data_IF_732686063784
#
_entry.id   IF_732686063784
#
_cell.length_a   1.000
_cell.length_b   1.000
_cell.length_c   1.000
_cell.angle_alpha   90.00
_cell.angle_beta   90.00
_cell.angle_gamma   90.00
#
_symmetry.space_group_name_H-M   'P 1'
#
loop_
_entity.id
_entity.type
_entity.pdbx_description
1 polymer ?
2 water ?
#
# COMPACT_ATOMS: atom_id res chain seq x y z
N UNK A 1 -14.93 19.08 -12.94
CA UNK A 1 -14.50 18.49 -11.64
C UNK A 1 -15.01 17.05 -11.38
N UNK A 2 -15.35 16.33 -12.45
CA UNK A 2 -15.81 14.95 -12.31
C UNK A 2 -14.81 13.97 -11.68
N UNK A 3 -13.53 14.26 -11.82
CA UNK A 3 -12.50 13.26 -11.48
C UNK A 3 -11.60 13.74 -10.36
N UNK A 4 -12.13 14.65 -9.55
CA UNK A 4 -11.34 15.30 -8.51
C UNK A 4 -11.13 14.46 -7.25
N UNK A 5 -11.99 13.45 -7.04
CA UNK A 5 -12.05 12.72 -5.76
C UNK A 5 -11.87 11.21 -5.95
N UNK A 6 -10.88 10.64 -5.26
CA UNK A 6 -10.67 9.20 -5.25
C UNK A 6 -11.65 8.49 -4.30
N UNK A 7 -12.38 7.50 -4.83
CA UNK A 7 -13.25 6.66 -4.01
C UNK A 7 -12.38 5.62 -3.30
N UNK A 8 -11.49 4.99 -4.04
CA UNK A 8 -10.57 4.01 -3.46
C UNK A 8 -9.47 3.68 -4.44
N UNK A 9 -8.46 2.98 -3.93
CA UNK A 9 -7.42 2.39 -4.75
C UNK A 9 -7.54 0.88 -4.47
N UNK A 10 -7.46 0.06 -5.51
CA UNK A 10 -7.55 -1.43 -5.35
C UNK A 10 -6.18 -2.09 -5.51
N UNK A 11 -5.95 -3.13 -4.72
CA UNK A 11 -4.65 -3.84 -4.68
C UNK A 11 -4.96 -5.32 -4.75
N UNK A 12 -4.10 -6.06 -5.46
CA UNK A 12 -4.16 -7.54 -5.51
C UNK A 12 -3.06 -8.07 -4.59
N UNK A 13 -3.45 -8.94 -3.65
CA UNK A 13 -2.54 -9.50 -2.65
C UNK A 13 -2.65 -11.02 -2.67
N UNK A 14 -1.61 -11.69 -2.16
CA UNK A 14 -1.58 -13.17 -2.28
C UNK A 14 -2.10 -13.93 -1.06
N UNK A 15 -1.97 -13.34 0.12
CA UNK A 15 -2.18 -14.09 1.35
C UNK A 15 -2.98 -13.31 2.37
N UNK A 16 -4.01 -13.95 2.92
CA UNK A 16 -4.94 -13.26 3.79
C UNK A 16 -4.28 -12.79 5.10
N UNK A 17 -3.60 -13.70 5.81
CA UNK A 17 -3.01 -13.29 7.10
C UNK A 17 -1.93 -12.21 6.93
N UNK A 18 -1.14 -12.32 5.86
CA UNK A 18 -0.11 -11.31 5.53
C UNK A 18 -0.75 -9.93 5.34
N UNK A 19 -1.90 -9.91 4.67
CA UNK A 19 -2.63 -8.69 4.33
C UNK A 19 -3.17 -8.04 5.61
N UNK A 20 -3.78 -8.83 6.50
CA UNK A 20 -4.26 -8.27 7.78
C UNK A 20 -3.09 -7.76 8.63
N UNK A 21 -2.00 -8.53 8.70
CA UNK A 21 -0.86 -8.15 9.54
C UNK A 21 -0.29 -6.81 9.05
N UNK A 22 -0.18 -6.65 7.75
CA UNK A 22 0.46 -5.47 7.18
C UNK A 22 -0.48 -4.26 7.13
N UNK A 23 -1.58 -4.38 6.41
CA UNK A 23 -2.45 -3.22 6.20
C UNK A 23 -3.29 -2.82 7.40
N UNK A 24 -3.83 -3.81 8.11
CA UNK A 24 -4.67 -3.52 9.24
C UNK A 24 -3.83 -3.30 10.49
N UNK A 25 -3.00 -4.28 10.86
CA UNK A 25 -2.30 -4.19 12.14
C UNK A 25 -1.18 -3.15 12.18
N UNK A 26 -0.40 -3.06 11.11
CA UNK A 26 0.72 -2.15 11.08
C UNK A 26 0.40 -0.78 10.54
N UNK A 27 -0.20 -0.71 9.36
CA UNK A 27 -0.54 0.57 8.75
C UNK A 27 -1.77 1.21 9.39
N UNK A 28 -2.53 0.42 10.14
CA UNK A 28 -3.65 0.94 10.94
C UNK A 28 -4.92 1.20 10.18
N UNK A 29 -5.09 0.57 9.02
CA UNK A 29 -6.36 0.61 8.33
C UNK A 29 -7.35 -0.19 9.17
N UNK A 30 -8.61 0.23 9.14
CA UNK A 30 -9.66 -0.52 9.80
C UNK A 30 -10.45 -1.29 8.75
N UNK A 31 -10.99 -2.44 9.14
CA UNK A 31 -11.86 -3.17 8.21
C UNK A 31 -13.21 -2.46 8.05
N UNK A 32 -13.57 -2.18 6.80
CA UNK A 32 -14.89 -1.68 6.45
C UNK A 32 -15.81 -2.84 6.10
N UNK A 33 -15.35 -3.71 5.21
CA UNK A 33 -16.09 -4.92 4.88
C UNK A 33 -15.15 -6.04 4.46
N UNK A 34 -15.59 -7.29 4.64
CA UNK A 34 -14.83 -8.46 4.17
C UNK A 34 -15.84 -9.44 3.62
N UNK A 35 -15.63 -9.89 2.39
CA UNK A 35 -16.53 -10.87 1.77
C UNK A 35 -15.80 -11.83 0.86
N UNK A 36 -16.21 -13.09 0.87
CA UNK A 36 -15.56 -14.13 0.06
C UNK A 36 -16.36 -14.32 -1.22
N UNK A 37 -15.69 -14.21 -2.36
CA UNK A 37 -16.39 -14.30 -3.64
C UNK A 37 -16.13 -15.67 -4.27
N UNK A 38 -17.06 -16.62 -4.09
CA UNK A 38 -16.77 -18.04 -4.41
C UNK A 38 -16.44 -18.21 -5.89
N UNK A 39 -17.16 -17.45 -6.71
CA UNK A 39 -17.00 -17.46 -8.15
C UNK A 39 -15.59 -17.11 -8.60
N UNK A 40 -14.87 -16.34 -7.78
CA UNK A 40 -13.80 -15.49 -8.33
C UNK A 40 -12.30 -15.76 -8.20
N UNK A 41 -11.83 -16.74 -7.44
CA UNK A 41 -12.35 -17.15 -6.18
C UNK A 41 -11.36 -16.45 -5.23
N UNK A 42 -11.87 -15.47 -4.53
CA UNK A 42 -10.98 -14.60 -3.80
C UNK A 42 -11.68 -14.13 -2.55
N UNK A 43 -10.99 -13.28 -1.82
CA UNK A 43 -11.56 -12.54 -0.72
C UNK A 43 -11.44 -11.06 -1.09
N UNK A 44 -12.53 -10.30 -0.90
CA UNK A 44 -12.53 -8.86 -1.12
C UNK A 44 -12.58 -8.16 0.23
N UNK A 45 -11.50 -7.48 0.57
CA UNK A 45 -11.35 -6.81 1.86
C UNK A 45 -11.29 -5.31 1.62
N UNK A 46 -12.31 -4.58 2.08
CA UNK A 46 -12.34 -3.10 1.99
C UNK A 46 -11.88 -2.48 3.32
N UNK A 47 -10.92 -1.58 3.23
CA UNK A 47 -10.28 -1.00 4.42
C UNK A 47 -10.40 0.52 4.38
N UNK A 48 -10.46 1.13 5.55
CA UNK A 48 -10.67 2.55 5.62
C UNK A 48 -9.63 3.10 6.58
N UNK A 49 -8.92 4.14 6.17
CA UNK A 49 -8.27 5.03 7.15
C UNK A 49 -8.56 6.49 6.85
N UNK A 50 -9.22 7.15 7.80
CA UNK A 50 -9.66 8.53 7.59
C UNK A 50 -10.74 8.53 6.53
N UNK A 51 -10.47 9.17 5.40
CA UNK A 51 -11.46 9.32 4.34
C UNK A 51 -10.97 8.52 3.15
N UNK A 52 -9.82 7.89 3.35
CA UNK A 52 -9.17 7.06 2.37
C UNK A 52 -9.79 5.65 2.38
N UNK A 53 -9.98 5.05 1.21
CA UNK A 53 -10.42 3.65 1.15
C UNK A 53 -9.49 2.80 0.31
N UNK A 54 -9.24 1.59 0.79
CA UNK A 54 -8.35 0.68 0.10
C UNK A 54 -9.10 -0.62 -0.09
N UNK A 55 -9.20 -1.09 -1.33
CA UNK A 55 -9.87 -2.34 -1.65
C UNK A 55 -8.85 -3.40 -2.00
N UNK A 56 -8.84 -4.50 -1.26
CA UNK A 56 -7.81 -5.52 -1.49
C UNK A 56 -8.47 -6.81 -1.92
N UNK A 57 -8.04 -7.33 -3.06
CA UNK A 57 -8.51 -8.62 -3.57
C UNK A 57 -7.41 -9.62 -3.24
N UNK A 58 -7.76 -10.70 -2.53
CA UNK A 58 -6.76 -11.63 -2.03
C UNK A 58 -6.96 -12.99 -2.69
N UNK A 59 -5.92 -13.49 -3.34
CA UNK A 59 -6.02 -14.75 -4.10
C UNK A 59 -4.63 -15.31 -4.39
N UNK A 60 -4.51 -16.63 -4.35
CA UNK A 60 -3.25 -17.23 -4.75
C UNK A 60 -3.12 -17.36 -6.27
N UNK A 61 -4.07 -16.82 -7.01
CA UNK A 61 -4.04 -16.94 -8.48
C UNK A 61 -3.18 -15.88 -9.16
N UNK A 62 -2.90 -14.79 -8.45
CA UNK A 62 -2.17 -13.68 -9.05
C UNK A 62 -0.67 -13.99 -9.10
N UNK A 63 -0.05 -13.91 -10.30
CA UNK A 63 1.41 -14.03 -10.38
C UNK A 63 2.12 -12.78 -9.86
N UNK A 64 3.44 -12.87 -9.76
CA UNK A 64 4.26 -11.80 -9.20
C UNK A 64 4.07 -10.47 -9.93
N UNK A 65 4.17 -9.39 -9.17
CA UNK A 65 4.11 -8.06 -9.75
C UNK A 65 5.32 -7.92 -10.70
N UNK A 66 5.08 -7.59 -11.97
CA UNK A 66 6.22 -7.43 -12.90
C UNK A 66 7.22 -6.38 -12.46
N UNK A 67 8.50 -6.68 -12.66
CA UNK A 67 9.55 -5.72 -12.41
C UNK A 67 10.69 -6.02 -13.38
N UNK A 68 11.52 -5.02 -13.64
CA UNK A 68 12.70 -5.22 -14.49
C UNK A 68 12.40 -5.85 -15.86
N UNK A 69 11.55 -5.19 -16.66
CA UNK A 69 10.88 -3.90 -16.42
C UNK A 69 9.51 -4.02 -15.74
N UNK A 70 9.09 -2.94 -15.10
CA UNK A 70 7.70 -2.86 -14.64
C UNK A 70 6.75 -2.81 -15.85
N UNK A 71 5.50 -3.17 -15.60
CA UNK A 71 4.53 -3.19 -16.67
C UNK A 71 3.71 -1.89 -16.65
N UNK A 72 3.07 -1.64 -17.77
CA UNK A 72 2.05 -0.61 -17.85
C UNK A 72 1.01 -0.78 -16.76
N UNK A 73 0.46 0.35 -16.30
CA UNK A 73 -0.63 0.35 -15.33
C UNK A 73 -0.22 1.05 -14.06
N UNK A 74 -0.89 0.73 -12.96
CA UNK A 74 -0.56 1.41 -11.69
C UNK A 74 0.79 0.93 -11.15
N UNK A 75 1.62 1.88 -10.74
CA UNK A 75 3.01 1.62 -10.36
C UNK A 75 3.21 1.62 -8.83
N UNK A 76 2.81 2.70 -8.19
CA UNK A 76 2.96 2.80 -6.72
C UNK A 76 1.94 3.71 -6.12
N UNK A 77 1.84 3.68 -4.78
CA UNK A 77 0.96 4.56 -4.05
C UNK A 77 1.84 5.32 -3.08
N UNK A 78 1.65 6.63 -2.98
CA UNK A 78 2.51 7.46 -2.13
C UNK A 78 1.70 8.09 -1.02
N UNK A 79 2.27 8.09 0.19
CA UNK A 79 1.64 8.72 1.34
C UNK A 79 2.34 10.04 1.67
N UNK A 80 1.56 11.09 1.96
CA UNK A 80 2.15 12.35 2.42
C UNK A 80 2.40 12.23 3.92
N UNK A 81 3.62 12.57 4.34
CA UNK A 81 3.97 12.58 5.77
C UNK A 81 4.48 13.95 6.18
N UNK A 82 4.34 14.23 7.48
CA UNK A 82 4.78 15.51 8.02
C UNK A 82 6.28 15.47 8.32
N UNK A 83 6.70 14.44 9.04
CA UNK A 83 8.11 14.29 9.34
C UNK A 83 8.48 12.84 9.10
N UNK A 84 9.23 12.64 8.03
CA UNK A 84 9.48 11.30 7.47
C UNK A 84 10.26 10.35 8.40
N UNK A 85 11.19 10.90 9.18
CA UNK A 85 12.04 10.09 10.06
C UNK A 85 11.22 9.29 11.07
N UNK A 86 10.19 9.92 11.63
CA UNK A 86 9.35 9.22 12.61
C UNK A 86 8.53 8.11 11.99
N UNK A 87 8.06 8.33 10.76
CA UNK A 87 7.29 7.30 10.06
C UNK A 87 8.20 6.11 9.72
N UNK A 88 9.40 6.41 9.21
CA UNK A 88 10.40 5.36 8.98
C UNK A 88 10.68 4.57 10.27
N UNK A 89 10.89 5.27 11.38
CA UNK A 89 11.18 4.61 12.64
C UNK A 89 10.02 3.68 13.01
N UNK A 90 8.79 4.20 12.91
CA UNK A 90 7.59 3.40 13.18
C UNK A 90 7.54 2.12 12.34
N UNK A 91 7.79 2.25 11.04
CA UNK A 91 7.77 1.08 10.16
C UNK A 91 8.87 0.09 10.54
N UNK A 92 10.08 0.62 10.76
CA UNK A 92 11.22 -0.25 11.07
C UNK A 92 10.96 -1.01 12.37
N UNK A 93 10.30 -0.35 13.32
CA UNK A 93 10.01 -1.01 14.59
C UNK A 93 9.04 -2.18 14.37
N UNK A 94 8.16 -2.04 13.37
CA UNK A 94 7.19 -3.09 13.02
C UNK A 94 7.76 -4.14 12.08
N UNK A 95 9.06 -4.07 11.81
CA UNK A 95 9.73 -5.05 10.96
C UNK A 95 9.56 -4.78 9.48
N UNK A 96 9.18 -3.54 9.14
CA UNK A 96 9.03 -3.16 7.75
C UNK A 96 10.24 -2.33 7.33
N UNK A 97 11.04 -2.88 6.42
CA UNK A 97 12.25 -2.22 5.92
C UNK A 97 11.96 -1.02 5.02
N UNK A 98 12.82 -0.01 5.10
CA UNK A 98 12.68 1.17 4.27
C UNK A 98 13.98 1.39 3.52
N UNK A 99 13.87 1.87 2.29
CA UNK A 99 15.04 2.30 1.51
C UNK A 99 15.70 3.52 2.16
N UNK A 100 17.01 3.73 1.90
CA UNK A 100 17.65 4.94 2.43
C UNK A 100 16.90 6.20 1.98
N UNK A 101 16.87 7.19 2.87
CA UNK A 101 16.19 8.44 2.64
C UNK A 101 16.89 9.19 1.50
N UNK A 102 16.11 9.81 0.63
CA UNK A 102 16.68 10.72 -0.37
C UNK A 102 15.74 11.89 -0.61
N UNK A 103 16.12 12.78 -1.52
CA UNK A 103 15.27 13.90 -1.88
C UNK A 103 14.77 13.75 -3.31
N UNK A 104 13.56 14.26 -3.54
CA UNK A 104 12.92 14.22 -4.86
C UNK A 104 13.75 15.08 -5.83
N UNK A 105 14.05 14.52 -7.01
CA UNK A 105 14.93 15.16 -8.01
C UNK A 105 14.51 16.57 -8.38
N UNK A 106 13.20 16.79 -8.43
CA UNK A 106 12.69 18.04 -8.97
C UNK A 106 12.04 18.95 -7.93
N UNK A 107 11.75 18.41 -6.75
CA UNK A 107 11.14 19.22 -5.68
C UNK A 107 12.03 19.49 -4.45
N UNK A 108 13.01 18.63 -4.21
CA UNK A 108 13.87 18.78 -3.03
C UNK A 108 13.29 18.27 -1.71
N UNK A 109 12.12 17.63 -1.74
CA UNK A 109 11.51 17.10 -0.50
C UNK A 109 11.92 15.67 -0.24
N UNK A 110 11.98 15.31 1.04
CA UNK A 110 12.40 13.96 1.46
C UNK A 110 11.40 12.89 1.08
N UNK A 111 11.91 11.73 0.70
CA UNK A 111 11.07 10.60 0.29
C UNK A 111 11.83 9.30 0.47
N UNK A 112 11.08 8.21 0.61
CA UNK A 112 11.66 6.88 0.55
C UNK A 112 10.51 5.90 0.20
N UNK A 113 10.86 4.62 0.07
CA UNK A 113 9.91 3.55 -0.23
C UNK A 113 10.01 2.44 0.79
N UNK A 114 8.87 1.82 1.05
CA UNK A 114 8.80 0.53 1.70
C UNK A 114 7.91 -0.34 0.80
N UNK A 115 7.71 -1.60 1.15
CA UNK A 115 7.05 -2.53 0.22
C UNK A 115 6.09 -3.37 0.98
N UNK A 116 4.96 -3.65 0.34
CA UNK A 116 3.96 -4.55 0.95
C UNK A 116 4.44 -6.01 0.85
N UNK A 117 3.71 -6.94 1.47
CA UNK A 117 4.16 -8.33 1.54
C UNK A 117 4.40 -8.97 0.17
N UNK A 118 3.73 -8.45 -0.86
CA UNK A 118 3.89 -8.92 -2.25
C UNK A 118 4.78 -8.00 -3.09
N UNK A 119 5.50 -7.12 -2.41
CA UNK A 119 6.49 -6.28 -3.11
C UNK A 119 5.93 -5.03 -3.78
N UNK A 120 4.70 -4.63 -3.43
CA UNK A 120 4.14 -3.40 -3.97
C UNK A 120 4.91 -2.22 -3.39
N UNK A 121 5.50 -1.36 -4.24
CA UNK A 121 6.16 -0.16 -3.68
C UNK A 121 5.16 0.83 -3.10
N UNK A 122 5.46 1.28 -1.88
CA UNK A 122 4.66 2.27 -1.19
C UNK A 122 5.62 3.38 -0.81
N UNK A 123 5.30 4.59 -1.26
CA UNK A 123 6.21 5.71 -1.03
C UNK A 123 5.79 6.55 0.18
N UNK A 124 6.79 7.09 0.90
CA UNK A 124 6.58 8.17 1.86
C UNK A 124 7.18 9.43 1.27
N UNK A 125 6.42 10.53 1.32
CA UNK A 125 6.87 11.77 0.72
C UNK A 125 6.46 12.94 1.60
N UNK A 126 7.41 13.82 1.90
CA UNK A 126 7.09 15.04 2.66
C UNK A 126 6.39 16.11 1.80
#
# INVERSE_FOLDING_TARGET
MFFKEIHHVAINASNYQATKNFYVEKLGFEVLRENHRPEKNDIKLDLKLGSQELEIFISDQFPARPSYPEALGLRHLAFKVEHIEEVIAFLNEQGIETEPLRVDDFTGKKMTFFFDPDGLPLELHE
#
